data_IF_143412167937
#
_entry.id   IF_143412167937
#
_cell.length_a   1.000
_cell.length_b   1.000
_cell.length_c   1.000
_cell.angle_alpha   90.00
_cell.angle_beta   90.00
_cell.angle_gamma   90.00
#
_symmetry.space_group_name_H-M   'P 1'
#
loop_
_entity.id
_entity.type
_entity.pdbx_description
1 polymer ?
#
# COMPACT_ATOMS: atom_id res chain seq x y z
N UNK A 1 -41.46 -4.11 -0.39
CA UNK A 1 -40.21 -3.45 -0.25
C UNK A 1 -39.59 -5.59 0.28
N UNK A 2 -38.71 -5.93 -0.56
CA UNK A 2 -38.30 -7.21 0.01
C UNK A 2 -37.14 -6.99 0.83
N UNK A 3 -37.58 -7.93 2.01
CA UNK A 3 -36.13 -7.80 2.95
C UNK A 3 -35.17 -8.89 2.32
N UNK A 4 -33.88 -8.83 2.21
CA UNK A 4 -32.87 -9.26 1.27
C UNK A 4 -32.24 -10.06 2.91
N UNK A 5 -32.86 -11.35 2.90
CA UNK A 5 -32.14 -11.98 3.93
C UNK A 5 -30.65 -12.19 3.65
N UNK A 6 -30.10 -11.55 4.93
CA UNK A 6 -28.26 -11.26 4.85
C UNK A 6 -27.99 -12.74 4.88
N UNK A 7 -27.46 -13.10 4.03
CA UNK A 7 -26.16 -14.57 4.39
C UNK A 7 -25.35 -14.71 5.27
N UNK A 8 -25.04 -15.60 6.15
CA UNK A 8 -24.36 -16.32 6.90
C UNK A 8 -22.97 -15.50 6.69
N UNK A 9 -22.56 -15.00 7.42
CA UNK A 9 -21.01 -15.22 7.19
C UNK A 9 -20.25 -16.10 7.69
N UNK A 10 -18.96 -16.55 6.71
CA UNK A 10 -18.13 -17.75 6.60
C UNK A 10 -17.40 -17.98 7.72
N UNK A 11 -17.36 -19.29 8.52
CA UNK A 11 -16.74 -18.95 9.86
C UNK A 11 -15.18 -19.66 9.17
N UNK A 12 -14.14 -19.04 9.68
CA UNK A 12 -12.91 -19.78 9.67
C UNK A 12 -12.32 -20.42 10.73
N UNK A 13 -11.25 -20.99 10.57
CA UNK A 13 -10.22 -22.06 11.70
C UNK A 13 -10.17 -21.18 13.33
N UNK A 14 -9.87 -20.11 12.28
CA UNK A 14 -9.71 -18.52 13.79
C UNK A 14 -10.93 -18.65 14.96
N UNK A 15 -12.03 -18.66 13.95
CA UNK A 15 -13.34 -18.27 14.56
C UNK A 15 -13.41 -19.37 15.74
N UNK A 16 -13.23 -20.49 15.68
CA UNK A 16 -13.69 -21.63 16.44
C UNK A 16 -12.00 -22.13 17.20
N UNK A 17 -11.00 -21.75 17.29
CA UNK A 17 -9.73 -21.84 17.81
C UNK A 17 -9.23 -20.61 18.11
N UNK A 18 -9.09 -19.21 18.58
CA UNK A 18 -8.91 -18.26 18.56
C UNK A 18 -7.37 -18.20 19.24
N UNK A 19 -7.11 -18.78 19.66
CA UNK A 19 -5.57 -19.04 19.82
C UNK A 19 -4.54 -20.18 19.32
N UNK A 20 -4.94 -20.78 18.29
CA UNK A 20 -4.15 -21.36 17.41
C UNK A 20 -2.89 -20.66 17.29
N UNK A 21 -1.98 -21.36 17.04
CA UNK A 21 -0.81 -21.20 16.21
C UNK A 21 -0.97 -20.63 15.25
N UNK A 22 -0.68 -19.83 14.51
CA UNK A 22 -1.13 -19.15 13.34
C UNK A 22 0.76 -19.38 12.74
N UNK A 23 0.35 -20.47 11.36
CA UNK A 23 1.81 -20.91 11.04
C UNK A 23 2.10 -19.78 9.57
N UNK A 24 0.75 -19.21 9.15
CA UNK A 24 0.31 -18.34 7.98
C UNK A 24 1.69 -16.92 8.18
N UNK A 25 1.97 -16.58 9.09
CA UNK A 25 3.36 -15.84 9.20
C UNK A 25 4.50 -16.15 8.82
N UNK A 26 4.70 -17.56 8.84
CA UNK A 26 6.11 -17.96 8.16
C UNK A 26 6.18 -18.16 6.30
N UNK A 27 4.90 -17.73 6.23
CA UNK A 27 5.13 -17.85 4.14
C UNK A 27 4.67 -17.09 3.96
N UNK A 28 5.10 -15.49 4.79
CA UNK A 28 4.36 -14.13 4.13
C UNK A 28 5.29 -14.05 2.73
N UNK A 29 4.70 -13.23 2.13
CA UNK A 29 5.54 -13.32 0.38
C UNK A 29 6.10 -14.33 0.26
N UNK A 30 5.60 -15.70 0.60
CA UNK A 30 6.10 -16.50 -0.71
C UNK A 30 7.39 -16.26 -2.83
N UNK A 31 7.63 -17.10 -3.10
CA UNK A 31 7.70 -16.89 -4.09
C UNK A 31 6.72 -16.81 -5.28
N UNK A 32 5.84 -17.56 -5.11
CA UNK A 32 4.61 -17.46 -6.12
C UNK A 32 3.71 -16.24 -5.67
N UNK A 33 4.15 -15.82 -4.92
CA UNK A 33 3.39 -13.99 -4.77
C UNK A 33 3.93 -12.78 -5.53
N UNK A 34 5.65 -13.17 -5.76
CA UNK A 34 6.09 -12.28 -6.33
C UNK A 34 5.89 -12.36 -7.73
N UNK A 35 5.82 -10.90 -8.42
CA UNK A 35 5.45 -11.29 -10.34
C UNK A 35 7.02 -11.07 -10.76
N UNK A 36 7.95 -10.59 -10.28
CA UNK A 36 9.06 -10.33 -10.79
C UNK A 36 9.66 -11.28 -11.16
N UNK A 37 9.58 -12.42 -10.58
CA UNK A 37 10.69 -13.76 -10.54
C UNK A 37 11.89 -13.48 -9.47
N UNK A 38 12.48 -14.64 -9.87
CA UNK A 38 13.90 -14.66 -8.81
C UNK A 38 14.97 -13.96 -9.25
N UNK A 39 15.00 -13.48 -10.72
CA UNK A 39 15.89 -13.07 -11.20
C UNK A 39 16.52 -11.36 -11.22
N UNK A 40 14.81 -10.75 -10.62
CA UNK A 40 14.87 -8.95 -10.49
C UNK A 40 15.71 -8.62 -9.20
N UNK A 41 16.70 -7.65 -9.86
CA UNK A 41 17.39 -7.19 -8.67
C UNK A 41 16.58 -5.45 -8.64
N UNK A 42 15.95 -5.07 -7.63
CA UNK A 42 15.36 -3.94 -7.30
C UNK A 42 16.52 -2.56 -6.99
N UNK A 43 17.53 -3.20 -6.66
CA UNK A 43 18.68 -1.79 -6.24
C UNK A 43 18.89 -1.48 -7.49
N UNK A 44 19.46 -2.85 -8.54
CA UNK A 44 20.23 -2.19 -9.50
C UNK A 44 19.37 -1.79 -10.53
N UNK A 45 17.92 -2.11 -10.32
CA UNK A 45 16.97 -1.29 -11.48
C UNK A 45 16.86 0.23 -10.51
N UNK A 46 16.65 0.86 -9.36
CA UNK A 46 16.64 1.65 -8.77
C UNK A 46 18.11 2.78 -8.95
N UNK A 47 19.50 1.92 -9.12
CA UNK A 47 20.74 3.20 -9.63
C UNK A 47 20.16 3.32 -11.26
N UNK A 48 19.75 2.75 -11.55
CA UNK A 48 19.57 3.10 -13.17
C UNK A 48 18.56 4.16 -13.01
N UNK A 49 17.70 4.61 -12.52
CA UNK A 49 16.50 5.98 -12.38
C UNK A 49 17.30 7.36 -12.23
N UNK A 50 16.60 7.62 -13.80
CA UNK A 50 16.59 8.91 -13.49
C UNK A 50 15.75 10.05 -12.43
N UNK A 51 16.45 10.25 -11.14
CA UNK A 51 15.92 10.75 -10.12
C UNK A 51 15.57 12.18 -10.32
N UNK A 52 16.37 12.94 -11.62
CA UNK A 52 15.85 14.16 -11.66
C UNK A 52 14.46 14.20 -12.55
N UNK A 53 14.35 13.23 -13.24
CA UNK A 53 13.49 13.31 -13.92
C UNK A 53 11.91 12.59 -13.27
N UNK A 54 12.25 12.10 -12.29
CA UNK A 54 10.90 11.87 -11.23
C UNK A 54 10.55 12.88 -10.54
N UNK A 55 11.39 13.75 -10.09
CA UNK A 55 11.79 14.84 -9.29
C UNK A 55 10.81 15.69 -10.24
N UNK A 56 11.12 16.25 -11.22
CA UNK A 56 10.23 16.87 -12.23
C UNK A 56 8.71 16.30 -12.42
N UNK A 57 8.58 15.36 -13.01
CA UNK A 57 7.23 14.62 -13.05
C UNK A 57 6.07 14.96 -11.91
N UNK A 58 7.22 15.02 -10.82
CA UNK A 58 6.49 15.03 -9.33
C UNK A 58 5.40 16.87 -8.93
N UNK A 59 6.94 17.42 -9.56
CA UNK A 59 6.60 18.48 -9.08
C UNK A 59 5.41 19.32 -10.00
N UNK A 60 4.98 18.77 -11.08
CA UNK A 60 4.52 18.47 -12.44
C UNK A 60 2.62 18.42 -11.71
N UNK A 61 3.06 16.84 -11.47
CA UNK A 61 1.59 16.67 -10.76
C UNK A 61 1.39 17.31 -9.70
N UNK A 62 2.02 17.44 -8.44
CA UNK A 62 1.77 18.43 -7.52
C UNK A 62 0.62 19.85 -8.01
N UNK A 63 0.72 20.18 -9.22
CA UNK A 63 -0.06 21.33 -9.16
C UNK A 63 -1.24 20.82 -10.33
N UNK A 64 -1.26 19.65 -11.04
CA UNK A 64 -1.93 19.15 -11.67
C UNK A 64 -3.62 18.44 -10.92
N UNK A 65 -4.19 19.38 -10.83
CA UNK A 65 -5.55 19.07 -10.17
C UNK A 65 -6.18 17.99 -11.18
N UNK A 66 -7.28 17.06 -10.08
CA UNK A 66 -7.66 15.72 -10.43
C UNK A 66 -9.39 16.21 -10.06
N UNK A 67 -10.25 15.73 -11.18
CA UNK A 67 -11.92 16.17 -11.02
C UNK A 67 -12.37 15.47 -10.03
N UNK A 68 -11.95 14.27 -9.76
CA UNK A 68 -12.11 13.07 -8.63
C UNK A 68 -11.72 13.19 -7.31
N UNK A 69 -10.39 14.29 -7.35
CA UNK A 69 -9.87 14.07 -5.98
C UNK A 69 -9.41 16.28 -6.00
N UNK A 70 -10.01 17.04 -5.88
CA UNK A 70 -9.44 18.33 -6.37
C UNK A 70 -8.45 18.69 -5.68
N UNK A 71 -6.77 19.80 -6.32
CA UNK A 71 -6.26 20.12 -4.80
C UNK A 71 -6.28 21.33 -4.28
N UNK A 72 -6.56 21.29 -2.83
CA UNK A 72 -6.54 22.13 -1.98
C UNK A 72 -5.25 23.18 -2.40
N UNK A 73 -6.19 24.60 -2.44
CA UNK A 73 -5.41 25.61 -3.25
C UNK A 73 -4.53 25.52 -4.54
N UNK A 74 -5.05 24.76 -5.59
CA UNK A 74 -4.03 24.07 -6.35
C UNK A 74 -2.56 23.54 -6.40
N UNK A 75 -2.94 22.71 -5.33
CA UNK A 75 -1.44 22.37 -5.08
C UNK A 75 -1.85 20.90 -4.17
N UNK A 76 -1.03 20.02 -4.73
CA UNK A 76 -1.25 18.90 -3.76
C UNK A 76 0.10 18.38 -3.04
N UNK A 77 0.96 19.58 -2.61
CA UNK A 77 2.15 19.31 -1.69
C UNK A 77 1.69 18.93 -0.57
N UNK A 78 0.64 19.80 0.13
CA UNK A 78 -0.07 19.32 1.75
C UNK A 78 -0.14 18.18 1.97
N UNK A 79 -0.82 17.66 0.86
CA UNK A 79 -1.37 16.23 1.20
C UNK A 79 -0.13 15.05 0.60
N UNK A 80 0.93 15.28 0.25
CA UNK A 80 1.76 14.17 -0.26
C UNK A 80 2.73 14.49 1.30
N UNK A 81 2.51 15.46 1.46
CA UNK A 81 3.42 15.97 2.90
C UNK A 81 3.02 14.69 3.97
N UNK A 82 1.46 14.84 4.15
CA UNK A 82 0.90 14.30 4.99
C UNK A 82 0.83 12.63 4.57
N UNK A 83 0.95 12.11 3.65
CA UNK A 83 0.99 10.87 3.37
C UNK A 83 2.19 10.07 3.51
N UNK A 84 3.11 10.66 3.30
CA UNK A 84 4.80 10.42 3.60
C UNK A 84 4.99 10.38 5.20
N UNK A 85 4.23 11.43 5.86
CA UNK A 85 4.85 10.90 7.42
C UNK A 85 3.73 10.06 8.03
N UNK A 86 1.80 9.98 7.45
CA UNK A 86 1.60 8.87 7.70
C UNK A 86 1.83 7.57 7.51
N UNK A 87 2.93 7.33 6.45
CA UNK A 87 3.64 6.42 5.90
C UNK A 87 4.55 5.65 6.77
N UNK A 88 5.59 6.68 6.91
CA UNK A 88 6.38 6.58 7.99
C UNK A 88 5.76 6.18 9.16
N UNK A 89 4.95 7.05 9.92
CA UNK A 89 4.61 7.11 11.38
C UNK A 89 4.20 5.98 11.47
N UNK A 90 3.63 4.72 11.43
CA UNK A 90 3.02 3.33 11.35
C UNK A 90 4.91 2.94 12.43
N UNK A 91 5.93 3.49 11.99
CA UNK A 91 6.97 2.78 12.76
C UNK A 91 6.73 2.82 13.97
N UNK A 92 7.57 1.71 14.47
CA UNK A 92 7.63 1.53 15.99
C UNK A 92 9.34 1.22 16.86
N UNK A 93 9.71 1.56 17.58
CA UNK A 93 11.06 1.20 17.85
C UNK A 93 10.65 -0.30 18.15
N UNK A 94 10.09 -1.09 18.81
CA UNK A 94 9.11 -2.40 19.11
C UNK A 94 8.57 -2.49 18.37
N UNK A 95 8.12 -4.10 18.21
CA UNK A 95 7.24 -4.24 17.15
C UNK A 95 6.08 -4.19 16.62
#
# INVERSE_FOLDING_TARGET
MEEKKKRPRKRWITDWWPNRLNLNVLRQNGPGSNPYGPGFDYRKECQQLDLAAVKKDLEALMRQSQDWWPADFGHYGPLFIRLAWHSAGSYRVFD
#
